data_IF_023245845136
#
_entry.id   IF_023245845136
#
_cell.length_a   1.000
_cell.length_b   1.000
_cell.length_c   1.000
_cell.angle_alpha   90.00
_cell.angle_beta   90.00
_cell.angle_gamma   90.00
#
_symmetry.space_group_name_H-M   'P 1'
#
loop_
_entity.id
_entity.type
_entity.pdbx_description
1 polymer ?
#
# COMPACT_ATOMS: atom_id res chain seq x y z
N UNK A 1 64.55 4.85 5.88
CA UNK A 1 63.28 6.33 5.90
C UNK A 1 62.30 5.16 6.77
N UNK A 2 62.05 6.20 7.79
CA UNK A 2 61.43 5.07 8.42
C UNK A 2 59.91 5.46 8.87
N UNK A 3 59.27 4.51 9.61
CA UNK A 3 58.11 3.61 10.10
C UNK A 3 57.42 4.71 11.15
N UNK A 4 55.75 4.78 10.66
CA UNK A 4 55.18 5.20 11.99
C UNK A 4 53.81 4.70 12.11
N UNK A 5 53.20 3.36 12.28
CA UNK A 5 52.42 2.83 12.58
C UNK A 5 51.58 3.63 13.96
N UNK A 6 50.78 3.65 13.94
CA UNK A 6 49.57 4.49 14.54
C UNK A 6 48.01 3.79 15.20
N UNK A 7 48.59 2.93 16.57
CA UNK A 7 47.74 2.13 17.43
C UNK A 7 47.75 3.44 18.49
N UNK A 8 46.23 3.98 18.72
CA UNK A 8 45.75 4.71 19.22
C UNK A 8 44.10 4.07 19.97
N UNK A 9 44.31 3.58 21.16
CA UNK A 9 43.45 3.20 21.77
C UNK A 9 42.54 4.06 22.75
N UNK A 10 41.67 4.15 23.03
CA UNK A 10 40.77 4.99 23.50
C UNK A 10 40.16 3.67 24.62
N UNK A 11 40.80 3.85 25.67
CA UNK A 11 39.98 2.93 27.41
C UNK A 11 39.28 4.15 27.83
N UNK A 12 38.06 4.14 27.57
CA UNK A 12 36.86 5.25 28.68
C UNK A 12 35.63 3.99 29.40
N UNK A 13 36.40 3.36 30.64
CA UNK A 13 35.21 3.79 32.14
C UNK A 13 34.17 3.55 31.98
N UNK A 14 34.68 2.36 32.44
CA UNK A 14 33.07 2.07 33.27
C UNK A 14 32.56 2.88 34.12
N UNK A 15 31.46 3.36 34.13
CA UNK A 15 30.52 4.10 35.15
C UNK A 15 29.25 3.47 34.78
N UNK A 16 29.00 2.65 36.53
CA UNK A 16 27.65 2.34 36.61
C UNK A 16 27.14 3.01 37.69
N UNK A 17 25.95 3.62 37.66
CA UNK A 17 25.40 3.96 38.90
C UNK A 17 23.92 2.92 38.99
N UNK A 18 24.30 2.42 40.16
CA UNK A 18 22.92 2.40 41.50
C UNK A 18 21.50 1.80 40.53
N UNK A 19 21.53 0.28 40.66
CA UNK A 19 20.06 0.07 41.33
C UNK A 19 18.92 1.81 42.08
N UNK A 20 18.00 1.37 41.19
CA UNK A 20 16.84 1.87 41.85
C UNK A 20 15.88 1.07 41.42
N UNK A 21 15.24 0.14 41.91
CA UNK A 21 14.20 -0.65 41.62
C UNK A 21 12.63 0.02 41.98
N UNK A 22 11.96 0.72 40.97
CA UNK A 22 10.27 0.95 41.06
C UNK A 22 9.89 -0.06 42.42
N UNK A 23 9.03 0.29 43.16
CA UNK A 23 8.26 -0.29 43.27
C UNK A 23 6.81 -0.05 42.19
N UNK A 24 6.61 -1.41 41.80
CA UNK A 24 5.68 -1.77 41.32
C UNK A 24 4.42 -1.72 41.75
N UNK A 25 3.61 -0.66 42.17
CA UNK A 25 2.39 -0.14 42.35
C UNK A 25 1.29 -0.74 41.23
N UNK A 26 0.95 -2.44 42.13
CA UNK A 26 0.18 -2.95 41.12
C UNK A 26 -1.13 -2.29 41.19
N UNK A 27 -1.73 -1.41 40.20
CA UNK A 27 -2.77 -0.79 39.67
C UNK A 27 -3.87 -2.16 39.05
N UNK A 28 -4.54 -2.62 40.39
CA UNK A 28 -5.65 -3.68 40.01
C UNK A 28 -6.83 -2.52 38.88
N UNK A 29 -6.88 -2.46 37.87
CA UNK A 29 -8.03 -2.10 37.46
C UNK A 29 -8.66 -3.31 37.86
N UNK A 30 -9.94 -2.85 38.37
CA UNK A 30 -11.35 -3.99 38.36
C UNK A 30 -11.98 -3.32 37.36
N UNK A 31 -12.32 -3.70 36.57
CA UNK A 31 -13.10 -4.38 35.24
C UNK A 31 -14.68 -4.89 35.79
N UNK A 32 -15.52 -3.33 36.23
CA UNK A 32 -16.67 -3.79 36.52
C UNK A 32 -17.33 -3.48 35.25
N UNK A 33 -17.73 -5.16 34.93
CA UNK A 33 -18.59 -5.69 33.42
C UNK A 33 -20.30 -5.43 34.37
N UNK A 34 -20.67 -4.02 33.90
CA UNK A 34 -22.10 -3.94 33.90
C UNK A 34 -22.77 -4.79 32.75
N UNK A 35 -23.25 -6.15 33.32
CA UNK A 35 -24.24 -6.59 32.41
C UNK A 35 -25.63 -5.29 32.70
N UNK A 36 -25.80 -4.91 31.58
CA UNK A 36 -26.97 -4.69 30.77
C UNK A 36 -28.14 -5.58 30.74
N UNK A 37 -28.92 -6.20 31.53
CA UNK A 37 -30.28 -6.97 31.44
C UNK A 37 -30.78 -6.11 30.79
N UNK A 38 -30.89 -6.30 29.13
CA UNK A 38 -31.81 -5.86 28.43
C UNK A 38 -33.07 -6.33 28.47
N UNK A 39 -33.87 -5.63 28.89
CA UNK A 39 -35.35 -6.09 29.39
C UNK A 39 -35.97 -5.85 27.94
N UNK A 40 -36.92 -6.31 27.22
CA UNK A 40 -37.09 -7.08 26.02
C UNK A 40 -37.59 -5.53 25.07
N UNK A 41 -36.85 -5.58 24.41
CA UNK A 41 -36.87 -4.69 23.20
C UNK A 41 -38.11 -5.54 22.47
N UNK A 42 -39.21 -4.62 21.74
CA UNK A 42 -39.97 -4.92 21.13
C UNK A 42 -39.50 -5.13 19.81
N UNK A 43 -39.85 -6.64 18.88
CA UNK A 43 -39.34 -6.55 18.03
C UNK A 43 -38.96 -4.85 16.90
N UNK A 44 -38.27 -4.62 16.49
CA UNK A 44 -38.11 -3.49 15.54
C UNK A 44 -38.55 -3.65 14.10
N UNK A 45 -39.57 -2.97 13.74
CA UNK A 45 -40.15 -2.92 12.47
C UNK A 45 -39.09 -3.90 11.29
N UNK A 46 -39.73 -4.76 10.63
CA UNK A 46 -38.61 -4.61 9.51
C UNK A 46 -38.11 -3.50 8.84
N UNK A 47 -36.30 -3.30 8.39
CA UNK A 47 -36.14 -2.29 7.87
C UNK A 47 -36.45 -1.66 6.45
N UNK A 48 -36.82 -0.65 6.12
CA UNK A 48 -37.84 -0.25 4.52
C UNK A 48 -36.24 -0.60 3.58
N UNK A 49 -36.79 -1.37 2.69
CA UNK A 49 -36.34 -1.92 1.26
C UNK A 49 -35.41 -0.88 1.12
N UNK A 50 -34.06 -0.99 1.14
CA UNK A 50 -33.43 -0.22 0.65
C UNK A 50 -33.81 0.57 -0.53
N UNK A 51 -33.49 2.04 -0.99
CA UNK A 51 -33.73 2.45 -2.14
C UNK A 51 -33.23 1.98 -3.14
N UNK A 52 -33.78 1.65 -4.41
CA UNK A 52 -33.04 1.51 -5.32
C UNK A 52 -31.65 2.04 -5.89
N UNK A 53 -30.42 1.60 -5.70
CA UNK A 53 -29.48 2.19 -5.81
C UNK A 53 -29.27 2.91 -7.01
N UNK A 54 -28.76 3.98 -7.08
CA UNK A 54 -28.37 4.41 -8.40
C UNK A 54 -27.39 3.72 -8.99
N UNK A 55 -27.85 3.51 -10.09
CA UNK A 55 -27.53 2.15 -10.92
C UNK A 55 -26.08 1.94 -10.71
N UNK A 56 -25.84 0.39 -10.61
CA UNK A 56 -24.91 -0.13 -10.77
C UNK A 56 -23.44 0.21 -11.84
N UNK A 57 -22.81 1.46 -11.22
CA UNK A 57 -21.60 1.68 -12.12
C UNK A 57 -21.07 0.37 -12.50
N UNK A 58 -21.65 0.48 -13.45
CA UNK A 58 -21.45 -0.38 -14.67
C UNK A 58 -19.86 -0.58 -15.05
N UNK A 59 -19.07 -1.67 -14.91
CA UNK A 59 -17.50 -1.68 -15.23
C UNK A 59 -16.85 -0.16 -16.28
N UNK A 60 -18.03 -0.59 -17.42
CA UNK A 60 -17.83 0.25 -18.58
C UNK A 60 -16.85 1.49 -18.27
N UNK A 61 -17.44 2.28 -17.18
CA UNK A 61 -17.04 4.03 -17.07
C UNK A 61 -16.20 4.29 -16.36
N UNK A 62 -15.08 3.06 -16.33
CA UNK A 62 -13.82 3.25 -16.18
C UNK A 62 -12.50 3.05 -17.47
N UNK A 63 -13.23 2.31 -18.66
CA UNK A 63 -12.72 2.43 -19.71
C UNK A 63 -12.87 4.00 -20.10
N UNK A 64 -13.81 4.35 -20.59
CA UNK A 64 -14.19 5.58 -20.93
C UNK A 64 -13.54 7.15 -20.15
N UNK A 65 -12.97 7.00 -19.34
CA UNK A 65 -12.21 8.19 -18.72
C UNK A 65 -10.49 7.70 -18.98
N UNK A 66 -10.25 6.59 -19.32
CA UNK A 66 -8.77 6.96 -19.81
C UNK A 66 -8.52 6.25 -21.13
N UNK A 67 -9.64 5.41 -22.00
CA UNK A 67 -9.66 5.34 -23.10
C UNK A 67 -9.38 5.94 -24.10
N UNK A 68 -9.05 7.27 -24.02
CA UNK A 68 -8.92 8.21 -25.07
C UNK A 68 -7.89 8.66 -25.82
N UNK A 69 -7.29 7.42 -26.62
CA UNK A 69 -6.07 7.80 -27.24
C UNK A 69 -6.70 7.24 -28.83
N UNK A 70 -7.00 8.25 -29.67
CA UNK A 70 -7.05 7.99 -31.40
C UNK A 70 -7.32 6.56 -31.69
N UNK A 71 -8.07 6.11 -32.26
CA UNK A 71 -8.22 5.51 -33.51
C UNK A 71 -8.28 6.34 -34.79
N UNK A 72 -6.87 6.14 -35.50
CA UNK A 72 -6.39 6.56 -37.07
C UNK A 72 -6.29 5.32 -37.63
N UNK A 73 -6.94 5.71 -38.63
CA UNK A 73 -6.96 4.08 -39.81
C UNK A 73 -5.72 4.61 -40.48
N UNK A 74 -4.85 3.17 -40.43
CA UNK A 74 -4.11 2.96 -41.26
C UNK A 74 -4.05 1.92 -42.52
N UNK A 75 -5.11 1.73 -43.39
CA UNK A 75 -4.94 0.72 -44.32
C UNK A 75 -3.38 -0.32 -44.49
N UNK A 76 -3.27 -1.33 -44.60
CA UNK A 76 -2.47 -2.59 -45.61
C UNK A 76 -1.26 -3.04 -44.72
N UNK A 77 -1.42 -4.13 -44.50
CA UNK A 77 0.32 -4.99 -44.18
C UNK A 77 -0.07 -6.12 -43.08
N UNK A 78 -0.97 -7.56 -43.54
CA UNK A 78 -0.98 -8.46 -42.96
C UNK A 78 0.47 -9.13 -42.47
N UNK A 79 1.28 -8.73 -41.49
CA UNK A 79 2.12 -9.47 -41.30
C UNK A 79 1.94 -10.74 -39.89
N UNK A 80 2.17 -11.11 -40.34
CA UNK A 80 1.41 -12.36 -39.22
C UNK A 80 1.74 -12.95 -38.08
N UNK A 81 0.91 -12.21 -37.04
CA UNK A 81 0.76 -12.84 -35.92
C UNK A 81 -0.02 -14.11 -35.76
N UNK A 82 0.73 -15.01 -36.18
CA UNK A 82 0.70 -16.27 -35.85
C UNK A 82 1.40 -17.02 -34.30
N UNK A 83 0.84 -16.11 -33.54
CA UNK A 83 1.29 -16.17 -31.67
C UNK A 83 0.70 -17.89 -31.26
N UNK A 84 1.83 -18.55 -31.38
CA UNK A 84 0.87 -19.97 -30.72
C UNK A 84 0.68 -19.68 -29.60
N UNK A 85 -0.06 -20.81 -29.72
CA UNK A 85 -0.97 -21.04 -27.97
C UNK A 85 -0.26 -21.88 -27.22
N UNK A 86 0.60 -21.70 -26.52
CA UNK A 86 1.28 -21.57 -25.31
C UNK A 86 -0.04 -22.29 -24.39
N UNK A 87 -0.31 -23.31 -24.18
CA UNK A 87 -1.26 -23.12 -22.98
C UNK A 87 -0.84 -22.83 -21.63
N UNK A 88 -1.89 -22.16 -20.37
CA UNK A 88 -1.91 -22.42 -19.42
C UNK A 88 -1.33 -21.85 -17.89
N UNK A 89 -0.52 -21.01 -18.50
CA UNK A 89 0.51 -20.05 -17.13
C UNK A 89 1.02 -19.00 -17.61
N UNK A 90 0.33 -18.46 -19.04
CA UNK A 90 1.71 -17.15 -19.52
C UNK A 90 0.64 -15.93 -19.17
N UNK A 91 -0.62 -16.26 -20.10
CA UNK A 91 -1.08 -14.92 -20.43
C UNK A 91 -1.94 -14.07 -19.29
N UNK A 92 -1.82 -14.18 -18.13
CA UNK A 92 -1.98 -13.50 -17.17
C UNK A 92 -0.60 -12.44 -16.71
N UNK A 93 0.49 -12.86 -17.06
CA UNK A 93 1.80 -12.95 -17.17
C UNK A 93 2.34 -11.92 -18.18
N UNK A 94 1.53 -11.98 -19.04
CA UNK A 94 1.85 -11.31 -20.64
C UNK A 94 1.16 -9.79 -19.93
N UNK A 95 -0.25 -9.91 -19.83
CA UNK A 95 -1.41 -8.59 -19.39
C UNK A 95 -0.84 -7.79 -18.82
N UNK A 96 0.36 -8.09 -17.34
CA UNK A 96 0.85 -8.20 -16.13
C UNK A 96 2.02 -7.13 -16.88
N UNK A 97 2.79 -7.36 -17.65
CA UNK A 97 3.83 -7.23 -18.29
C UNK A 97 3.21 -5.56 -18.94
N UNK A 98 2.37 -6.22 -19.70
CA UNK A 98 1.78 -4.80 -20.57
C UNK A 98 1.32 -3.93 -20.07
N UNK A 99 0.81 -3.78 -18.55
CA UNK A 99 0.39 -2.71 -17.98
C UNK A 99 1.10 -2.42 -16.64
N UNK A 100 2.27 -3.01 -16.79
CA UNK A 100 3.50 -2.63 -16.14
C UNK A 100 3.54 -2.70 -14.44
N UNK A 101 2.86 -3.75 -14.05
CA UNK A 101 2.67 -4.45 -12.63
C UNK A 101 3.24 -5.67 -12.83
N UNK A 102 3.26 -6.56 -11.70
CA UNK A 102 4.04 -7.55 -11.09
C UNK A 102 3.40 -8.27 -9.97
N UNK A 103 2.87 -9.83 -9.66
CA UNK A 103 3.32 -10.05 -8.80
C UNK A 103 3.74 -10.93 -8.29
N UNK A 104 4.11 -10.97 -6.24
CA UNK A 104 5.24 -11.70 -6.11
C UNK A 104 4.53 -13.40 -5.69
N UNK A 105 5.31 -14.23 -6.02
CA UNK A 105 4.08 -15.42 -4.70
C UNK A 105 4.00 -15.45 -3.74
N UNK A 106 4.39 -14.53 -3.20
CA UNK A 106 3.77 -14.16 -1.49
C UNK A 106 2.69 -13.24 -1.63
N UNK A 107 2.06 -12.49 -3.02
CA UNK A 107 0.76 -11.94 -3.19
C UNK A 107 1.12 -10.91 -3.69
N UNK A 108 2.39 -9.98 -2.72
CA UNK A 108 2.85 -8.59 -3.21
C UNK A 108 2.42 -8.17 -4.38
N UNK A 109 1.86 -7.04 -4.30
CA UNK A 109 1.70 -6.51 -5.61
C UNK A 109 3.07 -5.58 -5.82
N UNK A 110 3.75 -5.51 -7.48
CA UNK A 110 4.56 -4.52 -7.52
C UNK A 110 4.47 -3.94 -8.61
N UNK A 111 4.38 -2.38 -8.63
CA UNK A 111 4.06 -1.66 -10.30
C UNK A 111 5.13 -1.18 -10.42
N UNK A 112 5.25 -0.95 -12.07
CA UNK A 112 6.71 -0.35 -12.25
C UNK A 112 6.39 1.55 -12.89
N UNK A 113 7.31 1.75 -12.53
CA UNK A 113 7.06 3.46 -12.28
C UNK A 113 7.51 4.02 -14.09
N UNK A 114 7.66 5.24 -14.92
CA UNK A 114 8.22 5.76 -15.81
C UNK A 114 9.86 5.61 -15.76
N UNK A 115 10.39 5.33 -15.13
CA UNK A 115 11.86 5.12 -15.10
C UNK A 115 11.72 3.66 -15.14
N UNK A 116 11.04 2.85 -14.82
CA UNK A 116 11.29 1.46 -15.25
C UNK A 116 11.72 0.51 -13.99
N UNK A 117 11.78 1.61 -12.38
CA UNK A 117 11.96 0.88 -11.15
C UNK A 117 10.71 0.62 -10.72
N UNK A 118 11.34 -0.73 -9.43
CA UNK A 118 9.47 -1.15 -9.20
C UNK A 118 9.36 -1.08 -7.53
N UNK A 119 8.08 -0.33 -7.29
CA UNK A 119 7.58 0.18 -6.27
C UNK A 119 6.28 -0.84 -5.20
N UNK A 120 6.92 -1.25 -4.35
CA UNK A 120 5.92 -2.25 -3.68
C UNK A 120 4.92 -1.53 -3.14
N UNK A 121 3.22 -2.13 -3.42
CA UNK A 121 1.80 -1.20 -3.19
C UNK A 121 1.24 -2.31 -2.23
N UNK A 122 0.61 -1.27 -1.47
CA UNK A 122 -0.32 -2.07 -0.32
C UNK A 122 -1.19 -1.53 0.05
N UNK A 123 -2.32 -1.82 0.74
CA UNK A 123 -3.24 -1.52 1.21
C UNK A 123 -3.25 -1.00 2.37
N UNK A 124 -3.94 0.48 3.17
CA UNK A 124 -3.75 1.02 4.22
C UNK A 124 -4.91 -0.04 5.12
N UNK A 125 -4.64 0.04 6.33
CA UNK A 125 -5.52 -1.31 7.46
C UNK A 125 -6.45 -0.61 7.86
N UNK A 126 -6.03 0.73 7.75
CA UNK A 126 -7.04 2.18 8.75
C UNK A 126 -7.89 2.79 8.16
N UNK A 127 -7.47 3.28 7.22
CA UNK A 127 -8.10 4.34 5.92
C UNK A 127 -8.52 3.30 4.75
N UNK A 128 -9.59 3.33 4.65
CA UNK A 128 -10.25 2.76 3.14
C UNK A 128 -10.24 3.64 2.25
N UNK A 129 -9.70 3.22 0.77
CA UNK A 129 -9.49 3.64 -0.28
C UNK A 129 -7.93 4.47 -0.12
N UNK A 130 -6.66 4.07 0.54
CA UNK A 130 -5.86 4.39 0.82
C UNK A 130 -4.54 3.43 0.22
N UNK A 131 -4.17 3.66 -0.71
CA UNK A 131 -2.85 2.66 -0.75
C UNK A 131 -1.54 3.55 -0.33
N UNK A 132 -0.45 2.51 -0.08
CA UNK A 132 0.41 2.51 0.23
C UNK A 132 1.77 2.20 -0.62
N UNK A 133 2.81 3.05 -0.87
CA UNK A 133 3.75 2.43 -2.12
C UNK A 133 4.97 2.73 -1.34
N UNK A 134 6.09 1.96 -1.76
CA UNK A 134 7.58 1.82 -1.35
C UNK A 134 7.74 1.83 -2.52
N UNK A 135 9.28 2.80 -2.58
CA UNK A 135 10.15 3.34 -3.44
C UNK A 135 11.82 2.08 -3.22
N UNK A 136 12.21 1.76 -4.21
CA UNK A 136 13.27 1.32 -3.79
C UNK A 136 14.37 1.54 -3.60
N UNK A 137 13.96 3.10 -3.01
CA UNK A 137 15.15 3.23 -1.59
C UNK A 137 14.20 3.43 -0.43
N UNK A 138 13.50 2.97 -0.01
CA UNK A 138 13.06 2.51 1.01
C UNK A 138 11.95 4.01 1.37
N UNK A 139 11.89 5.09 0.46
CA UNK A 139 10.99 6.04 0.85
C UNK A 139 9.41 5.17 0.65
N UNK A 140 8.40 6.01 1.65
CA UNK A 140 7.31 5.14 1.79
C UNK A 140 5.99 6.75 1.32
N UNK A 141 5.13 6.05 0.41
CA UNK A 141 4.17 6.89 -0.45
C UNK A 141 2.80 6.65 -0.10
N UNK A 142 1.71 7.63 -0.22
CA UNK A 142 0.49 7.28 0.44
C UNK A 142 -0.67 7.76 -1.73
N UNK A 143 -1.87 7.27 -1.40
CA UNK A 143 -2.53 7.49 -2.86
C UNK A 143 -3.88 7.29 -2.18
N UNK A 144 -4.79 8.52 -1.99
CA UNK A 144 -6.14 8.18 -1.29
C UNK A 144 -7.00 8.87 -2.36
N UNK A 145 -7.63 7.57 -2.78
CA UNK A 145 -8.70 7.94 -3.71
C UNK A 145 -10.55 7.98 -3.30
N UNK A 146 -10.89 9.19 -2.87
CA UNK A 146 -11.92 9.56 -2.00
C UNK A 146 -13.21 9.11 -2.44
N UNK A 147 -13.17 8.46 -3.70
CA UNK A 147 -14.45 7.59 -4.29
C UNK A 147 -14.60 6.06 -4.22
N UNK A 148 -13.67 5.60 -4.00
CA UNK A 148 -13.44 3.82 -4.15
C UNK A 148 -13.16 3.42 -2.42
N UNK A 149 -14.33 2.92 -1.78
CA UNK A 149 -14.50 2.49 -0.73
C UNK A 149 -13.41 0.98 -0.17
N UNK A 150 -13.51 0.46 -0.98
CA UNK A 150 -13.10 -1.02 -1.44
C UNK A 150 -11.88 -1.19 -2.84
N UNK A 151 -11.10 -0.92 -2.41
CA UNK A 151 -9.98 -1.46 -3.35
C UNK A 151 -9.35 -3.02 -3.16
N UNK A 152 -9.48 -3.96 -4.43
CA UNK A 152 -9.35 -5.03 -3.99
C UNK A 152 -7.96 -5.45 -5.06
N UNK A 153 -6.86 -5.23 -4.27
CA UNK A 153 -5.45 -5.57 -4.64
C UNK A 153 -5.28 -7.10 -5.50
N UNK A 154 -6.01 -8.20 -5.11
CA UNK A 154 -6.04 -9.49 -5.51
C UNK A 154 -6.83 -9.35 -7.24
N UNK A 155 -7.33 -8.35 -7.40
CA UNK A 155 -7.99 -8.45 -8.94
C UNK A 155 -6.90 -7.58 -9.93
N UNK A 156 -6.56 -8.84 -10.58
CA UNK A 156 -5.23 -8.07 -11.33
C UNK A 156 -6.01 -6.88 -12.87
N UNK A 157 -7.21 -6.63 -12.54
CA UNK A 157 -7.59 -5.88 -13.78
C UNK A 157 -7.82 -4.40 -12.92
N UNK A 158 -8.31 -4.65 -11.28
CA UNK A 158 -8.06 -3.16 -10.59
C UNK A 158 -6.88 -2.74 -10.36
N UNK A 159 -5.83 -3.47 -10.54
CA UNK A 159 -4.53 -3.07 -10.35
C UNK A 159 -4.10 -2.22 -12.07
N UNK A 160 -4.28 -2.78 -12.84
CA UNK A 160 -4.15 -2.56 -13.82
C UNK A 160 -4.59 -0.70 -14.17
N UNK A 161 -6.18 -1.09 -13.66
CA UNK A 161 -6.69 0.02 -14.10
C UNK A 161 -6.25 1.19 -13.49
N UNK A 162 -5.63 1.44 -12.15
CA UNK A 162 -5.18 2.27 -11.21
C UNK A 162 -4.00 2.80 -11.45
N UNK A 163 -2.83 1.57 -12.11
CA UNK A 163 -1.36 1.70 -12.25
C UNK A 163 -0.97 1.80 -13.67
N UNK A 164 -1.96 1.34 -14.86
CA UNK A 164 -1.40 1.36 -15.97
C UNK A 164 -0.98 2.35 -17.25
N UNK A 165 -1.43 3.73 -16.38
CA UNK A 165 -1.33 4.77 -16.92
C UNK A 165 -0.26 5.99 -16.51
N UNK A 166 0.82 5.54 -15.35
CA UNK A 166 1.37 5.87 -14.70
C UNK A 166 0.76 7.13 -14.10
N UNK A 167 -0.48 8.02 -14.29
CA UNK A 167 -0.62 9.12 -13.55
C UNK A 167 -0.49 9.00 -12.28
N UNK A 168 -0.78 7.96 -11.22
CA UNK A 168 -0.26 7.48 -10.38
C UNK A 168 1.00 7.92 -9.45
N UNK A 169 1.83 8.14 -10.24
CA UNK A 169 2.69 8.95 -9.58
C UNK A 169 2.95 10.54 -9.41
N UNK A 170 1.84 11.03 -10.27
CA UNK A 170 1.74 12.68 -9.87
C UNK A 170 1.13 12.70 -8.84
N UNK A 171 -0.17 11.54 -8.75
CA UNK A 171 -1.02 11.78 -7.30
C UNK A 171 -0.18 11.39 -5.70
N UNK A 172 0.96 10.93 -6.09
CA UNK A 172 1.42 10.14 -5.00
C UNK A 172 2.04 11.19 -4.11
N UNK A 173 1.79 11.15 -2.86
CA UNK A 173 1.85 12.22 -1.63
C UNK A 173 3.30 11.35 -1.04
N UNK A 174 4.70 11.91 -0.40
CA UNK A 174 5.49 11.49 0.27
C UNK A 174 4.99 11.73 1.91
N UNK A 175 5.13 9.97 2.87
CA UNK A 175 4.76 10.06 4.28
C UNK A 175 6.09 11.00 4.82
N UNK A 176 5.70 12.31 5.53
CA UNK A 176 6.51 13.17 6.40
C UNK A 176 6.11 12.54 7.89
N UNK A 177 7.07 12.46 8.66
CA UNK A 177 6.78 12.51 10.15
C UNK A 177 7.71 13.48 10.64
N UNK A 178 7.10 13.99 12.13
CA UNK A 178 8.01 15.04 13.12
C UNK A 178 9.29 14.56 13.52
N UNK A 179 10.05 14.76 13.27
CA UNK A 179 11.33 14.09 14.50
C UNK A 179 11.35 14.67 15.97
N UNK A 180 11.75 14.59 16.63
CA UNK A 180 12.84 15.02 18.32
C UNK A 180 12.64 16.43 18.30
N UNK A 181 13.02 17.30 17.08
CA UNK A 181 13.49 18.31 16.84
C UNK A 181 11.97 19.40 16.36
N UNK A 182 10.92 18.42 16.11
CA UNK A 182 9.40 19.27 15.54
C UNK A 182 9.66 18.93 14.35
N UNK A 183 10.95 18.89 13.59
CA UNK A 183 11.27 18.86 11.73
C UNK A 183 10.22 17.93 10.93
N UNK A 184 10.41 17.90 10.05
CA UNK A 184 9.47 17.47 8.70
C UNK A 184 10.30 16.37 8.26
N UNK A 185 10.28 15.02 8.53
CA UNK A 185 11.38 14.09 7.52
C UNK A 185 10.42 13.29 6.93
N UNK A 186 11.15 12.75 5.77
CA UNK A 186 10.64 11.99 4.55
C UNK A 186 10.79 10.53 5.91
N UNK A 187 9.63 9.99 5.44
CA UNK A 187 9.59 8.40 6.25
C UNK A 187 10.30 7.57 5.23
N UNK A 188 11.42 6.80 5.99
CA UNK A 188 12.07 5.51 5.27
C UNK A 188 11.52 4.52 6.05
N UNK A 189 11.29 3.16 5.16
CA UNK A 189 11.37 2.48 6.00
C UNK A 189 11.71 0.81 4.97
N UNK A 190 12.19 -0.04 5.72
CA UNK A 190 13.07 -1.11 4.64
C UNK A 190 11.46 -2.01 4.48
N UNK A 191 11.87 -3.14 3.54
CA UNK A 191 11.05 -4.00 2.88
C UNK A 191 10.25 -4.59 4.03
N UNK A 192 10.91 -4.83 4.93
CA UNK A 192 10.29 -6.50 6.04
C UNK A 192 9.58 -5.31 6.90
N UNK A 193 9.80 -3.78 7.18
CA UNK A 193 8.80 -3.26 8.12
C UNK A 193 7.90 -2.71 7.50
N UNK A 194 7.91 -2.36 6.34
CA UNK A 194 6.81 -1.85 5.64
C UNK A 194 5.84 -2.73 5.28
N UNK A 195 5.85 -4.31 5.17
CA UNK A 195 5.37 -5.68 5.06
C UNK A 195 4.40 -5.69 6.69
N UNK A 196 5.35 -5.49 7.70
CA UNK A 196 4.90 -5.90 9.02
C UNK A 196 3.57 -4.34 9.50
N UNK A 197 4.09 -2.97 8.55
CA UNK A 197 3.40 -2.15 8.99
C UNK A 197 1.71 -2.16 8.56
N UNK A 198 0.71 -1.66 9.85
CA UNK A 198 -0.44 -1.82 9.62
C UNK A 198 -1.13 -0.75 9.35
N UNK A 199 -0.83 0.36 9.63
CA UNK A 199 -1.37 1.64 9.00
C UNK A 199 -0.09 2.86 9.35
N UNK A 200 0.09 3.92 8.47
CA UNK A 200 1.50 4.87 8.45
C UNK A 200 0.61 6.38 9.37
N UNK A 201 -0.65 6.52 9.02
CA UNK A 201 -1.89 6.92 9.96
C UNK A 201 -2.12 6.98 11.15
N UNK A 202 -1.98 7.87 11.98
CA UNK A 202 -2.41 7.42 13.49
C UNK A 202 -2.93 8.59 13.74
#
# INVERSE_FOLDING_TARGET
MATLTGTSGCAWRQCLPSVTRPLALRRTVRCRAAYQTEAGMPPQPPPPPPPPGPGSFTRRSLLQRFGGFGAAAAVGGVVGFLAGSRSGGGESDELRRELHFRRDYDGHVFVRDGRGSWWEVRLDAKLPGTLLLRDPRDGVYFITYNNIQQIDLTDDYVVGSLFAGGDWEAIAQRVQARDDAGALVDVKMPKDAFRDMISVMD
#
